data_IF_715776233647
#
_entry.id   IF_715776233647
#
_cell.length_a   1.000
_cell.length_b   1.000
_cell.length_c   1.000
_cell.angle_alpha   90.00
_cell.angle_beta   90.00
_cell.angle_gamma   90.00
#
_symmetry.space_group_name_H-M   'P 1'
#
loop_
_entity.id
_entity.type
_entity.pdbx_description
1 polymer ?
#
# COMPACT_ATOMS: atom_id res chain seq x y z
N UNK A 1 30.99 0.12 9.51
CA UNK A 1 29.07 0.20 8.94
C UNK A 1 28.42 -0.68 9.64
N UNK A 2 27.36 0.17 10.35
CA UNK A 2 26.70 -0.53 11.36
C UNK A 2 26.08 -1.58 10.84
N UNK A 3 25.68 -3.14 11.38
CA UNK A 3 25.42 -3.81 10.82
C UNK A 3 24.06 -4.24 10.66
N UNK A 4 23.17 -3.56 11.17
CA UNK A 4 21.52 -3.22 11.49
C UNK A 4 20.87 -1.94 10.20
N UNK A 5 22.11 -1.41 9.84
CA UNK A 5 21.57 -0.64 8.87
C UNK A 5 21.21 -1.46 7.41
N UNK A 6 22.43 -2.27 6.80
CA UNK A 6 22.67 -3.25 6.12
C UNK A 6 21.35 -4.33 5.60
N UNK A 7 20.66 -4.66 6.90
CA UNK A 7 20.05 -5.54 6.95
C UNK A 7 18.55 -4.71 7.18
N UNK A 8 18.08 -3.56 7.47
CA UNK A 8 17.58 -2.56 6.50
C UNK A 8 16.85 -2.30 4.78
N UNK A 9 18.33 -2.03 4.61
CA UNK A 9 18.11 -1.69 3.49
C UNK A 9 18.23 -3.16 2.59
N UNK A 10 18.68 -4.13 2.98
CA UNK A 10 18.29 -5.62 2.44
C UNK A 10 17.11 -5.67 2.38
N UNK A 11 15.86 -5.57 3.68
CA UNK A 11 14.81 -5.95 3.50
C UNK A 11 13.80 -4.40 2.69
N UNK A 12 14.44 -3.04 2.51
CA UNK A 12 13.98 -2.19 1.42
C UNK A 12 13.76 -2.56 0.29
N UNK A 13 15.27 -2.93 -0.14
CA UNK A 13 15.29 -3.35 -1.80
C UNK A 13 14.50 -4.68 -1.74
N UNK A 14 14.26 -5.79 -0.99
CA UNK A 14 13.40 -7.13 -1.48
C UNK A 14 11.97 -6.37 -1.15
N UNK A 15 11.31 -5.48 -0.73
CA UNK A 15 10.27 -5.19 -0.62
C UNK A 15 10.25 -4.10 -1.68
N UNK A 16 11.05 -3.42 -2.22
CA UNK A 16 10.72 -2.10 -3.43
C UNK A 16 10.50 -3.46 -4.87
N UNK A 17 11.61 -4.70 -4.54
CA UNK A 17 10.87 -5.80 -5.89
C UNK A 17 10.10 -6.49 -5.69
N UNK A 18 9.38 -6.62 -4.72
CA UNK A 18 8.11 -7.16 -4.47
C UNK A 18 6.78 -6.26 -4.95
N UNK A 19 7.17 -4.92 -4.25
CA UNK A 19 6.29 -4.14 -4.56
C UNK A 19 6.57 -3.98 -6.52
N UNK A 20 7.41 -3.63 -6.69
CA UNK A 20 7.32 -3.40 -8.62
C UNK A 20 7.59 -4.87 -8.85
N UNK A 21 7.05 -6.04 -8.84
CA UNK A 21 6.97 -7.12 -9.81
C UNK A 21 5.38 -7.07 -9.63
N UNK A 22 4.51 -6.93 -8.33
CA UNK A 22 3.38 -6.62 -7.94
C UNK A 22 2.30 -5.93 -8.92
N UNK A 23 3.53 -4.71 -8.88
CA UNK A 23 2.51 -3.60 -9.74
C UNK A 23 2.91 -3.89 -11.15
N UNK A 24 3.71 -4.43 -11.05
CA UNK A 24 3.33 -4.75 -13.09
C UNK A 24 2.33 -5.77 -13.17
N UNK A 25 1.99 -6.77 -12.54
CA UNK A 25 1.04 -7.93 -12.53
C UNK A 25 -0.05 -7.44 -12.65
N UNK A 26 -0.19 -6.54 -11.62
CA UNK A 26 -1.55 -5.92 -11.38
C UNK A 26 -1.87 -4.77 -12.91
N UNK A 27 -1.25 -3.87 -12.90
CA UNK A 27 -0.85 -2.85 -14.50
C UNK A 27 -1.42 -3.99 -15.75
N UNK A 28 -0.77 -4.61 -15.82
CA UNK A 28 -1.01 -5.91 -16.37
C UNK A 28 -2.73 -6.14 -16.95
N UNK A 29 -3.54 -6.88 -15.69
CA UNK A 29 -4.53 -7.30 -15.10
C UNK A 29 -5.60 -6.43 -15.26
N UNK A 30 -5.25 -4.99 -15.27
CA UNK A 30 -5.89 -3.78 -15.13
C UNK A 30 -6.64 -3.74 -16.50
N UNK A 31 -6.24 -4.45 -17.47
CA UNK A 31 -6.41 -3.96 -19.04
C UNK A 31 -8.12 -5.18 -19.26
N UNK A 32 -8.09 -6.12 -18.49
CA UNK A 32 -9.33 -6.87 -18.43
C UNK A 32 -10.30 -6.62 -17.70
N UNK A 33 -10.18 -5.58 -16.65
CA UNK A 33 -11.38 -5.30 -15.92
C UNK A 33 -11.95 -4.21 -16.29
N UNK A 34 -13.03 -5.29 -17.62
CA UNK A 34 -14.34 -4.45 -18.01
C UNK A 34 -15.39 -4.85 -17.68
N UNK A 35 -16.20 -3.63 -17.30
CA UNK A 35 -17.49 -3.66 -17.53
C UNK A 35 -18.62 -3.22 -18.60
N UNK A 36 -19.35 -3.21 -19.02
CA UNK A 36 -20.34 -2.59 -19.84
C UNK A 36 -18.87 -2.07 -21.27
N UNK A 37 -18.39 -2.54 -21.59
CA UNK A 37 -17.17 -1.68 -22.49
C UNK A 37 -16.61 -0.71 -21.20
N UNK A 38 -16.63 -0.19 -19.91
CA UNK A 38 -16.08 0.63 -19.75
C UNK A 38 -14.88 0.22 -18.32
N UNK A 39 -13.91 0.58 -18.71
CA UNK A 39 -12.50 0.09 -17.95
C UNK A 39 -13.15 0.49 -16.60
N UNK A 40 -12.74 -0.69 -15.00
CA UNK A 40 -12.84 0.28 -13.90
C UNK A 40 -11.96 0.01 -13.46
N UNK A 41 -11.35 0.42 -12.43
CA UNK A 41 -9.91 0.43 -11.83
C UNK A 41 -10.05 -0.19 -10.48
N UNK A 42 -9.67 -1.14 -9.45
CA UNK A 42 -9.30 -1.26 -8.38
C UNK A 42 -8.96 -0.25 -7.31
N UNK A 43 -8.27 0.44 -7.36
CA UNK A 43 -8.07 2.17 -6.86
C UNK A 43 -9.50 2.76 -6.54
N UNK A 44 -10.07 2.64 -8.24
CA UNK A 44 -11.56 3.29 -8.57
C UNK A 44 -12.59 2.83 -7.04
N UNK A 45 -12.76 1.44 -7.01
CA UNK A 45 -13.47 0.86 -6.10
C UNK A 45 -13.11 1.00 -4.16
N UNK A 46 -11.83 1.25 -4.18
CA UNK A 46 -11.15 1.53 -2.99
C UNK A 46 -11.34 3.03 -2.42
N UNK A 47 -11.82 4.11 -3.59
CA UNK A 47 -11.78 5.15 -2.89
C UNK A 47 -12.75 6.32 -3.59
N UNK A 48 -12.90 6.15 -4.79
CA UNK A 48 -13.37 6.92 -5.74
C UNK A 48 -14.96 6.74 -5.76
N UNK A 49 -15.29 5.40 -6.07
CA UNK A 49 -16.32 5.23 -6.41
C UNK A 49 -17.61 4.78 -5.08
N UNK A 50 -19.01 5.67 -5.07
CA UNK A 50 -19.87 5.65 -4.55
C UNK A 50 -20.49 3.87 -4.15
N UNK A 51 -21.09 3.39 -2.89
CA UNK A 51 -21.44 2.39 -2.38
C UNK A 51 -22.55 2.11 -3.88
N UNK A 52 -23.28 2.53 -4.42
CA UNK A 52 -24.21 2.40 -5.71
C UNK A 52 -23.50 1.96 -6.83
N UNK A 53 -22.75 2.86 -6.82
CA UNK A 53 -21.31 2.31 -8.42
C UNK A 53 -20.81 1.04 -7.72
N UNK A 54 -20.31 1.12 -7.16
CA UNK A 54 -19.03 -0.71 -6.36
C UNK A 54 -20.68 -1.69 -6.50
N UNK A 55 -21.70 -1.72 -5.69
CA UNK A 55 -22.79 -2.49 -6.01
C UNK A 55 -23.35 -2.82 -7.69
N UNK A 56 -23.39 -1.84 -8.50
CA UNK A 56 -23.69 -2.24 -9.65
C UNK A 56 -22.90 -2.84 -10.18
N UNK A 57 -21.15 -2.19 -9.97
CA UNK A 57 -20.18 -3.43 -10.82
C UNK A 57 -19.99 -4.25 -10.48
N UNK A 58 -19.78 -4.63 -9.09
CA UNK A 58 -19.67 -6.22 -8.39
C UNK A 58 -21.13 -7.35 -8.92
N UNK A 59 -22.04 -6.72 -8.65
CA UNK A 59 -23.52 -7.31 -9.66
C UNK A 59 -23.44 -7.71 -10.96
N UNK A 60 -22.59 -6.45 -11.50
CA UNK A 60 -22.68 -6.89 -13.28
C UNK A 60 -21.76 -7.89 -13.78
N UNK A 61 -20.28 -8.13 -12.94
CA UNK A 61 -19.71 -8.72 -13.21
C UNK A 61 -19.65 -9.94 -13.59
N UNK A 62 -18.99 -10.56 -15.32
CA UNK A 62 -19.23 -11.64 -15.84
C UNK A 62 -18.49 -12.89 -14.56
N UNK A 63 -18.27 -13.55 -15.15
CA UNK A 63 -17.46 -14.90 -13.98
C UNK A 63 -16.10 -14.52 -14.01
N UNK A 64 -15.70 -14.49 -15.73
CA UNK A 64 -14.41 -14.37 -16.19
C UNK A 64 -13.79 -13.17 -15.54
N UNK A 65 -14.14 -11.92 -15.88
CA UNK A 65 -13.89 -10.65 -14.87
C UNK A 65 -13.79 -10.93 -13.11
N UNK A 66 -14.80 -11.38 -12.89
CA UNK A 66 -14.85 -11.35 -11.40
C UNK A 66 -13.37 -12.39 -11.22
N UNK A 67 -13.35 -13.07 -11.88
CA UNK A 67 -12.14 -14.25 -11.33
C UNK A 67 -10.99 -13.49 -11.49
N UNK A 68 -10.43 -12.49 -12.55
CA UNK A 68 -9.61 -11.25 -12.72
C UNK A 68 -9.47 -10.22 -11.80
N UNK A 69 -10.16 -10.33 -11.13
CA UNK A 69 -10.59 -8.81 -9.94
C UNK A 69 -10.20 -9.83 -8.54
N UNK A 70 -10.52 -11.09 -8.38
CA UNK A 70 -10.47 -11.78 -7.29
C UNK A 70 -8.61 -11.98 -7.40
N UNK A 71 -8.24 -12.20 -8.85
CA UNK A 71 -6.50 -12.21 -8.91
C UNK A 71 -5.98 -11.05 -8.40
N UNK A 72 -6.57 -9.88 -8.93
CA UNK A 72 -6.26 -8.55 -8.72
C UNK A 72 -5.79 -8.68 -6.91
N UNK A 73 -7.30 -8.39 -6.22
CA UNK A 73 -6.97 -8.03 -5.02
C UNK A 73 -5.83 -9.32 -4.54
N UNK A 74 -5.98 -10.54 -4.56
CA UNK A 74 -4.65 -11.42 -4.14
C UNK A 74 -3.36 -10.67 -4.11
N UNK A 75 -3.10 -10.57 -5.36
CA UNK A 75 -2.14 -9.69 -5.76
C UNK A 75 -1.59 -8.43 -5.00
N UNK A 76 -2.99 -7.17 -4.52
CA UNK A 76 -3.02 -6.52 -3.75
C UNK A 76 -2.52 -6.85 -2.07
N UNK A 77 -2.92 -7.85 -1.88
CA UNK A 77 -1.99 -7.76 -0.07
C UNK A 77 -0.93 -8.26 -0.70
N UNK A 78 -0.21 -8.73 -2.05
CA UNK A 78 1.50 -8.81 -2.11
C UNK A 78 2.14 -7.45 -2.19
N UNK A 79 1.83 -6.87 -2.93
CA UNK A 79 1.88 -5.79 -3.20
C UNK A 79 1.85 -4.51 -1.71
N UNK A 80 1.33 -4.69 -1.47
CA UNK A 80 0.91 -4.01 -0.03
C UNK A 80 1.91 -4.67 1.36
N UNK A 81 2.41 -5.91 1.20
CA UNK A 81 3.46 -6.53 1.75
C UNK A 81 4.67 -6.00 1.36
N UNK A 82 4.61 -5.80 0.39
CA UNK A 82 5.75 -4.88 -0.36
C UNK A 82 5.91 -3.55 0.32
N UNK A 83 4.67 -2.85 0.36
CA UNK A 83 4.92 -1.14 0.29
C UNK A 83 5.35 -1.19 2.32
N UNK A 84 4.56 -1.89 2.95
CA UNK A 84 4.45 -1.12 4.40
C UNK A 84 5.76 -1.45 4.85
N UNK A 85 5.89 -2.95 4.83
CA UNK A 85 7.51 -3.09 5.56
C UNK A 85 8.28 -2.46 4.64
N UNK A 86 8.08 -1.75 3.54
CA UNK A 86 8.97 -0.95 2.69
C UNK A 86 9.61 -0.18 3.20
N UNK A 87 8.06 0.81 3.47
CA UNK A 87 8.19 2.20 3.99
C UNK A 87 8.96 2.22 5.53
N UNK A 88 8.20 0.99 6.27
CA UNK A 88 8.90 1.05 7.66
C UNK A 88 10.49 0.64 7.66
N UNK A 89 11.18 -0.29 6.85
CA UNK A 89 12.30 -0.20 6.29
C UNK A 89 13.29 1.15 6.22
N UNK A 90 12.38 2.11 5.09
CA UNK A 90 12.53 3.58 4.99
C UNK A 90 12.87 4.19 6.13
N UNK A 91 11.89 4.35 7.19
CA UNK A 91 11.75 5.11 8.32
C UNK A 91 13.30 4.34 9.27
N UNK A 92 13.37 3.24 9.52
CA UNK A 92 14.64 2.60 10.56
C UNK A 92 15.86 2.78 9.82
N UNK A 93 15.99 3.00 8.22
CA UNK A 93 17.35 3.72 7.37
C UNK A 93 17.46 5.01 7.99
N UNK A 94 16.44 5.69 7.58
CA UNK A 94 16.66 7.37 8.41
C UNK A 94 16.59 7.43 9.58
N UNK A 95 16.44 6.94 10.83
CA UNK A 95 16.67 6.61 11.90
C UNK A 95 18.11 6.55 12.37
N UNK A 96 18.89 5.81 11.42
CA UNK A 96 19.92 5.32 11.24
C UNK A 96 21.25 6.60 10.84
N UNK A 97 20.25 7.67 10.15
CA UNK A 97 21.15 8.34 9.69
C UNK A 97 21.14 9.97 10.30
N UNK A 98 20.46 9.73 10.85
CA UNK A 98 19.85 11.16 11.61
C UNK A 98 20.43 11.14 13.03
N UNK A 99 21.11 12.04 13.92
CA UNK A 99 21.68 12.70 14.68
C UNK A 99 20.83 13.34 15.66
N UNK A 100 19.69 13.47 15.62
CA UNK A 100 18.29 14.26 16.34
C UNK A 100 17.79 12.86 17.19
N UNK A 101 17.56 13.04 18.35
CA UNK A 101 16.78 11.91 19.32
C UNK A 101 15.35 11.99 19.15
N UNK A 102 14.61 13.32 18.95
CA UNK A 102 13.51 13.21 18.59
C UNK A 102 13.24 12.87 17.23
N UNK A 103 13.90 13.11 16.17
CA UNK A 103 13.64 12.38 15.00
C UNK A 103 13.64 10.86 14.82
N UNK A 104 14.46 10.24 15.95
CA UNK A 104 14.73 8.99 16.03
C UNK A 104 13.60 8.29 16.91
N UNK A 105 12.69 9.05 17.30
CA UNK A 105 11.75 8.53 18.07
C UNK A 105 10.28 8.61 17.12
N UNK A 106 10.14 9.45 16.42
CA UNK A 106 9.42 9.72 15.50
C UNK A 106 9.07 8.99 14.65
N UNK A 107 10.32 8.73 14.09
CA UNK A 107 10.80 7.82 12.85
C UNK A 107 10.20 6.43 13.30
N UNK A 108 10.23 5.69 14.76
CA UNK A 108 10.43 4.72 14.98
C UNK A 108 8.94 4.06 15.61
N UNK A 109 8.45 5.03 15.97
CA UNK A 109 6.67 5.07 15.82
C UNK A 109 6.17 5.15 14.59
N UNK A 110 6.16 5.81 13.39
CA UNK A 110 5.96 5.93 12.22
C UNK A 110 6.43 4.36 11.53
N UNK A 111 7.74 4.19 11.79
CA UNK A 111 8.07 2.88 11.63
C UNK A 111 7.01 1.51 12.02
N UNK A 112 6.23 1.64 13.23
CA UNK A 112 5.66 0.88 13.74
C UNK A 112 4.02 0.73 13.45
N UNK A 113 3.79 2.53 13.28
CA UNK A 113 2.31 2.46 12.57
C UNK A 113 2.44 1.82 10.97
N UNK A 114 3.49 1.57 10.45
CA UNK A 114 3.11 0.97 9.13
C UNK A 114 2.88 -0.77 9.48
N UNK A 115 2.95 -1.44 10.63
CA UNK A 115 2.10 -2.53 10.80
C UNK A 115 0.45 -2.11 10.90
N UNK A 116 0.28 -1.42 12.02
CA UNK A 116 -0.83 -0.77 11.56
C UNK A 116 -1.40 -0.47 10.59
N UNK A 117 -1.07 -0.01 9.34
CA UNK A 117 -1.42 0.31 8.17
C UNK A 117 -1.64 -0.81 7.80
N UNK A 118 -0.54 -1.75 7.50
CA UNK A 118 -0.86 -3.08 6.89
C UNK A 118 -1.74 -3.82 7.32
N UNK A 119 -2.42 -4.19 8.70
CA UNK A 119 -3.41 -4.52 9.21
C UNK A 119 -4.93 -3.93 8.29
N UNK A 120 -5.00 -2.75 8.27
CA UNK A 120 -6.06 -1.70 7.79
C UNK A 120 -6.33 -2.48 6.43
N UNK A 121 -5.03 -2.62 5.49
CA UNK A 121 -5.07 -3.08 4.59
C UNK A 121 -5.53 -4.52 4.16
N UNK A 122 -5.38 -5.24 4.88
CA UNK A 122 -5.81 -6.59 4.94
C UNK A 122 -7.24 -6.81 5.31
N UNK A 123 -7.35 -6.42 6.19
CA UNK A 123 -9.30 -6.08 6.62
C UNK A 123 -10.07 -5.52 5.27
N UNK A 124 -9.51 -4.34 4.60
CA UNK A 124 -10.12 -3.61 3.52
C UNK A 124 -9.89 -4.19 2.55
N UNK A 125 -9.12 -5.21 2.06
CA UNK A 125 -8.76 -6.17 1.09
C UNK A 125 -9.58 -7.77 1.12
N UNK A 126 -10.16 -7.72 2.60
CA UNK A 126 -11.03 -8.96 2.56
C UNK A 126 -12.26 -8.40 2.62
N UNK A 127 -12.79 -7.16 2.96
CA UNK A 127 -14.13 -6.42 2.90
C UNK A 127 -14.43 -7.07 1.11
N UNK A 128 -13.41 -6.30 0.60
CA UNK A 128 -13.71 -6.32 -1.37
C UNK A 128 -13.54 -7.82 -1.54
N UNK A 129 -13.01 -8.79 -1.02
CA UNK A 129 -12.92 -10.05 -2.14
C UNK A 129 -14.75 -10.82 -1.13
N UNK A 130 -15.24 -10.40 -0.16
CA UNK A 130 -16.27 -10.68 0.51
C UNK A 130 -17.36 -10.18 -0.69
N UNK A 131 -17.31 -8.49 -1.10
CA UNK A 131 -18.12 -8.25 -1.85
C UNK A 131 -18.67 -8.87 -3.34
N UNK A 132 -16.90 -8.94 -3.66
CA UNK A 132 -17.10 -9.57 -4.81
C UNK A 132 -17.53 -11.08 -4.92
N UNK A 133 -17.66 -11.84 -3.85
CA UNK A 133 -18.52 -12.84 -3.72
C UNK A 133 -20.29 -12.68 -3.52
N UNK A 134 -20.03 -11.86 -2.39
CA UNK A 134 -21.53 -11.77 -2.66
C UNK A 134 -21.80 -9.95 -2.42
N UNK A 135 -22.27 -9.35 -3.23
CA UNK A 135 -22.30 -7.73 -3.19
C UNK A 135 -23.21 -7.14 -1.84
N UNK A 136 -24.24 -8.51 -1.76
CA UNK A 136 -25.33 -7.93 -1.10
C UNK A 136 -25.48 -7.29 0.16
N UNK A 137 -23.38 -7.93 0.67
CA UNK A 137 -23.07 -7.48 1.92
C UNK A 137 -22.15 -6.35 2.09
N UNK A 138 -22.82 -5.41 1.04
CA UNK A 138 -22.03 -3.98 1.08
C UNK A 138 -22.84 -3.06 2.01
N UNK A 139 -22.93 -3.25 3.05
CA UNK A 139 -23.54 -2.72 4.36
C UNK A 139 -22.60 -1.30 5.18
N UNK A 140 -21.34 -1.87 5.21
CA UNK A 140 -20.21 -0.99 5.99
C UNK A 140 -19.75 0.00 5.17
N UNK A 141 -19.89 0.00 3.94
CA UNK A 141 -19.22 1.32 2.84
C UNK A 141 -18.54 2.39 3.58
N UNK A 142 -19.36 3.14 5.21
CA UNK A 142 -18.54 3.92 5.57
C UNK A 142 -17.60 3.64 6.30
N UNK A 143 -17.63 3.15 6.71
CA UNK A 143 -16.05 2.40 7.74
C UNK A 143 -15.21 1.67 7.01
N UNK A 144 -15.25 1.41 5.66
CA UNK A 144 -14.34 0.38 4.59
C UNK A 144 -13.55 1.70 4.09
N UNK A 145 -14.74 2.71 3.96
CA UNK A 145 -13.63 4.22 3.39
C UNK A 145 -12.61 4.61 5.03
N UNK A 146 -13.28 4.64 5.84
CA UNK A 146 -12.38 5.23 6.95
C UNK A 146 -11.33 4.48 7.45
N UNK A 147 -11.09 3.04 7.22
CA UNK A 147 -10.00 1.98 6.87
C UNK A 147 -9.09 2.52 5.59
N UNK A 148 -9.69 2.81 4.57
CA UNK A 148 -8.92 3.16 3.58
C UNK A 148 -8.05 4.28 3.93
N UNK A 149 -8.70 5.65 4.47
CA UNK A 149 -7.85 6.83 4.50
C UNK A 149 -7.42 6.59 5.59
N UNK A 150 -7.60 6.13 6.58
CA UNK A 150 -6.16 5.77 7.65
C UNK A 150 -4.86 5.25 7.13
N UNK A 151 -5.26 3.83 6.49
CA UNK A 151 -3.76 3.11 5.96
C UNK A 151 -3.03 4.11 4.93
N UNK A 152 -3.86 4.91 3.90
CA UNK A 152 -3.01 5.84 3.03
C UNK A 152 -2.65 6.57 3.41
N UNK A 153 -2.94 7.56 5.08
CA UNK A 153 -2.47 8.55 5.53
C UNK A 153 -1.33 7.88 6.27
N UNK A 154 -1.40 7.18 7.03
CA UNK A 154 0.18 6.61 7.72
C UNK A 154 1.05 6.08 6.64
N UNK A 155 0.60 5.46 5.53
CA UNK A 155 1.57 5.53 4.47
C UNK A 155 2.23 6.45 4.27
N UNK A 156 1.78 7.27 3.66
CA UNK A 156 1.85 8.85 3.11
C UNK A 156 3.19 9.61 4.29
N UNK A 157 2.65 9.34 5.58
CA UNK A 157 3.33 10.24 6.92
C UNK A 157 4.51 9.71 6.77
N UNK A 158 4.67 7.82 6.59
CA UNK A 158 6.25 7.19 6.68
C UNK A 158 7.19 7.76 5.60
N UNK A 159 6.64 7.60 4.69
CA UNK A 159 7.07 8.15 3.31
C UNK A 159 7.48 9.59 3.47
N UNK A 160 7.00 10.28 4.01
CA UNK A 160 7.45 12.05 4.04
C UNK A 160 8.43 12.00 5.18
N UNK A 161 8.50 11.21 6.01
CA UNK A 161 9.43 11.62 7.63
C UNK A 161 10.76 11.04 6.71
N UNK A 162 10.47 9.79 6.19
CA UNK A 162 11.64 9.14 6.01
C UNK A 162 13.01 9.43 4.86
N UNK A 163 12.30 9.81 3.76
CA UNK A 163 12.40 10.16 2.11
C UNK A 163 13.81 11.19 2.37
N UNK A 164 12.84 12.23 2.55
CA UNK A 164 13.88 14.04 2.22
C UNK A 164 14.99 13.45 3.22
N UNK A 165 15.26 13.17 5.02
CA UNK A 165 15.81 13.03 5.42
C UNK A 165 17.17 11.60 5.09
N UNK A 166 17.32 10.53 4.07
CA UNK A 166 17.82 10.22 3.59
C UNK A 166 18.31 10.48 2.09
N UNK A 167 17.68 11.60 1.70
CA UNK A 167 18.14 12.73 0.23
C UNK A 167 18.95 13.75 0.93
N UNK A 168 18.78 14.22 2.15
CA UNK A 168 19.47 15.42 2.90
C UNK A 168 20.58 14.84 2.87
N UNK A 169 21.05 14.10 3.87
CA UNK A 169 22.10 13.50 4.44
C UNK A 169 22.81 13.09 2.97
N UNK A 170 22.77 12.29 2.00
CA UNK A 170 23.94 12.48 0.36
C UNK A 170 23.98 13.78 0.23
N UNK A 171 23.39 14.36 0.34
CA UNK A 171 23.94 15.81 -0.73
C UNK A 171 25.13 16.51 0.06
N UNK A 172 25.04 16.74 1.75
CA UNK A 172 26.28 16.81 2.63
C UNK A 172 27.50 16.21 2.55
N UNK A 173 27.06 14.70 1.83
CA UNK A 173 28.71 13.61 2.25
C UNK A 173 29.16 14.35 0.79
N UNK A 174 28.46 14.48 -0.09
CA UNK A 174 28.89 14.92 -1.52
C UNK A 174 29.70 16.44 -1.36
N UNK A 175 29.08 17.35 -0.92
CA UNK A 175 29.43 18.58 -0.52
C UNK A 175 30.84 18.84 0.16
N UNK A 176 31.51 17.56 0.59
CA UNK A 176 32.51 17.63 1.74
C UNK A 176 33.80 17.05 0.29
N UNK A 177 33.41 16.91 -0.49
CA UNK A 177 34.50 16.32 -1.53
C UNK A 177 35.16 16.88 -2.62
#
# INVERSE_FOLDING_TARGET
MNTNYKSWKMLFLFCLGLFLGTAFCMKWMEKDLLQNNQLFTVIGLEMTYSQEKVYTILSGLDNSVRTILNYHLYFDFVFMAGVFPGIAALCMMARFKTGSANYKKVLLITAVLQLVAWMCDIVENNFLLSWVSNPDKIGIFPLFHVIVWVKWILAILGAFFSIPLLIWNKKQKNLIF
#
